data_IF_743322785232
#
_entry.id   IF_743322785232
#
_cell.length_a   1.000
_cell.length_b   1.000
_cell.length_c   1.000
_cell.angle_alpha   90.00
_cell.angle_beta   90.00
_cell.angle_gamma   90.00
#
_symmetry.space_group_name_H-M   'P 1'
#
loop_
_entity.id
_entity.type
_entity.pdbx_description
1 polymer ?
#
# COMPACT_ATOMS: atom_id res chain seq x y z
N UNK A 1 29.51 28.30 -27.12
CA UNK A 1 28.21 26.57 -26.87
C UNK A 1 28.80 26.25 -25.74
N UNK A 2 27.38 25.65 -24.87
CA UNK A 2 27.37 25.55 -23.51
C UNK A 2 28.09 23.98 -23.85
N UNK A 3 29.36 23.60 -22.64
CA UNK A 3 29.62 22.14 -23.06
C UNK A 3 28.50 21.55 -21.96
N UNK A 4 28.42 20.45 -23.17
CA UNK A 4 27.09 19.48 -22.13
C UNK A 4 27.81 18.57 -21.40
N UNK A 5 28.09 18.44 -20.22
CA UNK A 5 28.18 18.11 -18.89
C UNK A 5 27.88 16.72 -19.03
N UNK A 6 29.06 15.77 -19.44
CA UNK A 6 28.51 14.32 -19.31
C UNK A 6 28.49 14.18 -18.19
N UNK A 7 26.95 13.64 -18.56
CA UNK A 7 26.36 12.97 -17.17
C UNK A 7 26.91 11.52 -16.70
N UNK A 8 27.65 11.43 -15.63
CA UNK A 8 27.41 10.25 -14.32
C UNK A 8 26.95 9.48 -15.29
N UNK A 9 27.25 7.71 -14.44
CA UNK A 9 26.59 6.44 -14.44
C UNK A 9 25.56 6.68 -13.70
N UNK A 10 25.67 7.52 -12.74
CA UNK A 10 24.39 7.19 -11.40
C UNK A 10 23.49 8.37 -11.75
N UNK A 11 24.10 9.63 -12.15
CA UNK A 11 22.75 10.16 -12.79
C UNK A 11 22.22 10.02 -14.06
N UNK A 12 22.82 9.25 -14.97
CA UNK A 12 21.84 8.65 -15.56
C UNK A 12 20.69 7.79 -15.64
N UNK A 13 21.41 6.60 -14.49
CA UNK A 13 20.49 5.69 -13.88
C UNK A 13 19.23 6.53 -13.22
N UNK A 14 19.68 7.29 -12.35
CA UNK A 14 18.63 8.24 -11.15
C UNK A 14 17.59 9.04 -12.01
N UNK A 15 17.98 9.36 -13.61
CA UNK A 15 17.24 10.31 -14.57
C UNK A 15 15.97 9.06 -15.20
N UNK A 16 16.88 7.74 -15.48
CA UNK A 16 16.35 6.41 -15.96
C UNK A 16 14.88 5.97 -15.22
N UNK A 17 15.13 6.37 -13.71
CA UNK A 17 14.31 5.54 -12.70
C UNK A 17 13.12 6.75 -12.81
N UNK A 18 13.66 8.17 -12.76
CA UNK A 18 12.25 9.11 -12.74
C UNK A 18 11.55 9.16 -13.31
N UNK A 19 12.31 8.96 -14.88
CA UNK A 19 11.08 9.03 -15.94
C UNK A 19 10.72 7.24 -15.97
N UNK A 20 11.02 6.71 -15.39
CA UNK A 20 10.66 4.99 -15.73
C UNK A 20 8.87 5.52 -14.32
N UNK A 21 9.41 6.22 -13.47
CA UNK A 21 8.03 5.96 -12.53
C UNK A 21 7.09 7.34 -13.05
N UNK A 22 7.22 8.25 -13.90
CA UNK A 22 6.41 9.24 -14.60
C UNK A 22 5.71 8.42 -15.82
N UNK A 23 6.52 7.69 -16.22
CA UNK A 23 5.85 7.19 -17.73
C UNK A 23 4.65 5.75 -16.98
N UNK A 24 5.52 5.11 -15.92
CA UNK A 24 4.50 4.05 -15.09
C UNK A 24 3.88 4.54 -14.40
N UNK A 25 3.82 5.81 -13.83
CA UNK A 25 2.26 6.20 -13.22
C UNK A 25 1.48 6.37 -13.73
N UNK A 26 1.66 7.65 -15.28
CA UNK A 26 0.92 7.88 -16.17
C UNK A 26 -0.03 6.74 -17.01
N UNK A 27 0.88 5.68 -17.39
CA UNK A 27 0.13 4.68 -18.10
C UNK A 27 -0.15 3.24 -17.64
N UNK A 28 0.68 2.93 -16.50
CA UNK A 28 0.72 1.72 -16.02
C UNK A 28 2.03 0.77 -16.52
N UNK A 29 1.82 -0.10 -16.33
CA UNK A 29 3.03 -1.34 -16.53
C UNK A 29 2.84 -1.76 -17.56
N UNK A 30 2.22 -1.88 -18.57
CA UNK A 30 1.27 -2.53 -19.85
C UNK A 30 1.85 -1.77 -20.60
N UNK A 31 1.09 -0.82 -20.70
CA UNK A 31 0.95 0.75 -21.72
C UNK A 31 2.52 1.47 -21.71
N UNK A 32 3.21 1.25 -21.15
CA UNK A 32 4.57 1.48 -20.78
C UNK A 32 5.12 1.16 -22.16
N UNK A 33 6.36 1.76 -23.34
CA UNK A 33 7.01 1.51 -24.19
C UNK A 33 8.50 2.05 -23.07
N UNK A 34 9.10 1.02 -23.34
CA UNK A 34 10.91 2.02 -23.36
C UNK A 34 11.85 2.61 -24.04
N UNK A 35 10.45 2.88 -24.92
CA UNK A 35 10.69 4.10 -25.97
C UNK A 35 10.40 5.34 -25.48
N UNK A 36 9.26 5.44 -24.75
CA UNK A 36 8.99 6.45 -23.88
C UNK A 36 9.60 6.91 -22.93
N UNK A 37 10.46 6.00 -22.09
CA UNK A 37 11.20 5.89 -20.83
C UNK A 37 12.04 6.94 -21.13
N UNK A 38 13.23 6.17 -22.33
CA UNK A 38 14.45 6.80 -22.61
C UNK A 38 14.33 8.22 -23.49
N UNK A 39 12.88 8.06 -24.07
CA UNK A 39 13.03 9.62 -24.09
C UNK A 39 12.54 10.70 -23.48
N UNK A 40 11.94 10.46 -22.75
CA UNK A 40 11.72 11.10 -21.21
C UNK A 40 13.15 11.23 -20.58
N UNK A 41 13.84 10.45 -20.32
CA UNK A 41 15.01 10.50 -19.47
C UNK A 41 16.38 11.09 -20.42
N UNK A 42 16.13 11.64 -21.66
CA UNK A 42 17.09 12.15 -22.58
C UNK A 42 18.48 11.35 -23.01
N UNK A 43 18.05 10.22 -23.15
CA UNK A 43 19.23 9.15 -22.85
C UNK A 43 18.58 7.83 -24.51
N UNK A 44 19.25 7.19 -24.54
CA UNK A 44 19.26 6.35 -25.71
C UNK A 44 19.18 4.54 -25.23
N UNK A 45 18.08 3.96 -26.12
CA UNK A 45 17.56 2.57 -25.58
C UNK A 45 18.90 1.51 -25.05
N UNK A 46 20.39 1.42 -25.72
CA UNK A 46 20.99 1.56 -25.43
C UNK A 46 22.06 1.50 -24.33
N UNK A 47 21.38 2.37 -23.62
CA UNK A 47 22.13 3.08 -22.28
C UNK A 47 21.39 2.58 -21.51
N UNK A 48 19.30 2.21 -21.82
CA UNK A 48 18.78 1.78 -20.44
C UNK A 48 19.19 0.22 -20.27
N UNK A 49 19.23 -0.73 -21.49
CA UNK A 49 19.83 -1.77 -21.39
C UNK A 49 21.28 -2.34 -20.57
N UNK A 50 22.16 -1.14 -20.74
CA UNK A 50 23.10 -1.32 -19.97
C UNK A 50 23.09 -1.15 -18.29
N UNK A 51 22.36 -0.33 -18.13
CA UNK A 51 21.53 0.03 -16.78
C UNK A 51 20.94 -1.51 -16.23
N UNK A 52 20.07 -1.39 -17.08
CA UNK A 52 18.40 -2.45 -16.44
C UNK A 52 18.18 -3.61 -17.84
N UNK A 53 19.37 -4.33 -17.83
CA UNK A 53 19.41 -5.45 -18.91
C UNK A 53 18.24 -6.18 -18.94
N UNK A 54 17.45 -6.42 -17.90
CA UNK A 54 16.06 -7.24 -17.93
C UNK A 54 14.85 -6.12 -18.69
N UNK A 55 15.36 -5.02 -19.03
CA UNK A 55 14.47 -3.85 -19.99
C UNK A 55 13.31 -3.34 -18.95
N UNK A 56 12.38 -3.51 -19.56
CA UNK A 56 10.82 -2.94 -18.91
C UNK A 56 10.32 -3.58 -17.44
N UNK A 57 10.76 -4.84 -17.55
CA UNK A 57 10.18 -5.59 -15.72
C UNK A 57 11.56 -4.93 -14.89
N UNK A 58 13.13 -5.29 -15.42
CA UNK A 58 13.83 -4.66 -13.90
C UNK A 58 13.83 -3.06 -13.70
N UNK A 59 13.13 -2.27 -14.85
CA UNK A 59 13.18 -1.05 -14.52
C UNK A 59 12.16 -0.78 -13.47
N UNK A 60 11.14 -0.97 -13.77
CA UNK A 60 9.51 -1.58 -13.17
C UNK A 60 9.96 -1.96 -11.74
N UNK A 61 10.58 -2.90 -11.67
CA UNK A 61 10.92 -3.75 -10.38
C UNK A 61 11.46 -2.30 -9.03
N UNK A 62 12.35 -2.44 -9.76
CA UNK A 62 13.48 -0.66 -8.86
C UNK A 62 12.99 -0.19 -8.93
N UNK A 63 11.71 0.89 -9.53
CA UNK A 63 10.89 2.13 -9.42
C UNK A 63 10.13 1.70 -8.34
N UNK A 64 9.54 0.15 -8.36
CA UNK A 64 8.47 -0.24 -7.61
C UNK A 64 9.47 -0.57 -6.19
N UNK A 65 10.35 -1.21 -5.82
CA UNK A 65 11.54 -1.51 -4.57
C UNK A 65 11.73 -0.15 -4.07
N UNK A 66 11.97 0.95 -4.63
CA UNK A 66 12.30 2.57 -4.74
C UNK A 66 11.68 3.36 -3.75
N UNK A 67 10.21 3.25 -4.40
CA UNK A 67 9.05 3.51 -3.61
C UNK A 67 8.41 3.19 -2.62
N UNK A 68 8.48 1.41 -2.41
CA UNK A 68 8.21 0.63 -1.14
C UNK A 68 8.97 1.15 -0.31
N UNK A 69 10.07 1.08 -0.36
CA UNK A 69 11.71 1.49 0.72
C UNK A 69 10.99 2.27 1.20
N UNK A 70 10.79 3.81 0.34
CA UNK A 70 10.38 5.22 0.82
C UNK A 70 9.01 5.34 1.67
N UNK A 71 7.88 4.44 1.18
CA UNK A 71 6.80 4.25 2.19
C UNK A 71 6.75 3.74 3.58
N UNK A 72 7.54 2.63 3.42
CA UNK A 72 7.80 1.77 4.87
C UNK A 72 8.77 2.55 5.45
N UNK A 73 9.69 3.53 5.20
CA UNK A 73 10.23 4.15 5.79
C UNK A 73 9.57 5.41 6.61
N UNK A 74 9.11 6.12 5.53
CA UNK A 74 8.07 7.17 6.31
C UNK A 74 6.88 6.77 7.21
N UNK A 75 6.79 5.59 7.40
CA UNK A 75 5.54 5.05 7.68
C UNK A 75 6.00 4.83 9.42
N UNK A 76 7.15 3.82 9.17
CA UNK A 76 8.09 3.78 10.49
C UNK A 76 8.82 4.37 11.64
N UNK A 77 8.72 5.69 10.50
CA UNK A 77 9.36 6.91 11.08
C UNK A 77 8.09 7.34 11.93
N UNK A 78 7.28 7.72 11.29
CA UNK A 78 6.14 8.09 11.76
C UNK A 78 5.54 7.65 13.07
N UNK A 79 5.36 6.17 13.07
CA UNK A 79 4.79 5.13 13.75
C UNK A 79 5.83 4.72 15.47
N UNK A 80 7.27 4.86 15.02
CA UNK A 80 8.23 5.16 16.39
C UNK A 80 7.82 6.40 17.07
N UNK A 81 7.31 7.44 16.69
CA UNK A 81 7.03 8.38 17.56
C UNK A 81 5.72 7.99 18.49
N UNK A 82 5.17 7.24 18.37
CA UNK A 82 4.05 7.20 18.99
C UNK A 82 4.44 6.97 20.70
N UNK A 83 3.59 7.24 21.63
CA UNK A 83 3.25 6.74 23.12
C UNK A 83 2.90 5.75 23.21
N UNK A 84 1.31 5.63 22.25
CA UNK A 84 0.57 4.20 22.52
C UNK A 84 0.50 3.40 21.49
N UNK A 85 -0.03 2.18 21.26
CA UNK A 85 0.03 1.34 20.26
C UNK A 85 -1.35 1.68 19.21
N UNK A 86 -2.72 2.57 20.14
CA UNK A 86 -3.81 2.79 19.03
C UNK A 86 -3.06 4.82 18.09
N UNK A 87 -1.81 5.20 18.73
CA UNK A 87 -1.46 6.12 17.86
C UNK A 87 -0.40 5.76 17.06
N UNK A 88 -0.04 4.87 17.63
CA UNK A 88 0.72 4.28 16.25
C UNK A 88 0.33 4.13 15.02
N UNK A 89 -1.03 3.15 15.53
CA UNK A 89 -2.16 2.87 14.09
C UNK A 89 -2.28 3.88 13.61
N UNK A 90 -2.75 5.44 14.31
CA UNK A 90 -3.25 6.87 13.58
C UNK A 90 -2.04 7.33 13.00
N UNK A 91 -0.75 7.21 13.53
CA UNK A 91 0.32 7.90 12.86
C UNK A 91 0.65 7.24 11.39
N UNK A 92 0.57 5.50 11.37
CA UNK A 92 0.31 5.15 10.23
C UNK A 92 -0.19 5.60 9.24
N UNK A 93 -1.56 5.39 9.68
CA UNK A 93 -2.55 5.80 8.50
C UNK A 93 -2.29 7.39 7.63
N UNK A 94 -2.01 8.06 8.61
CA UNK A 94 -1.92 9.16 8.23
C UNK A 94 -0.67 9.19 7.54
N UNK A 95 0.49 8.57 7.54
CA UNK A 95 1.58 8.65 6.66
C UNK A 95 1.26 8.00 5.89
N UNK A 96 0.29 6.84 5.61
CA UNK A 96 0.39 6.33 3.97
C UNK A 96 -0.45 7.57 3.25
N UNK A 97 -1.55 8.24 3.79
CA UNK A 97 -1.87 8.88 3.23
C UNK A 97 -1.12 10.45 2.96
N UNK A 98 -0.70 10.60 3.73
CA UNK A 98 0.39 11.50 2.89
C UNK A 98 1.74 11.01 2.31
N UNK A 99 2.02 9.86 2.07
CA UNK A 99 2.99 9.40 1.03
C UNK A 99 2.20 9.24 -0.14
N UNK A 100 0.87 8.94 -0.28
CA UNK A 100 0.05 8.71 -1.52
C UNK A 100 -0.29 10.14 -2.06
N UNK A 101 -0.81 11.38 -1.08
CA UNK A 101 -0.82 12.59 -1.43
C UNK A 101 0.37 13.46 -2.53
N UNK A 102 1.75 12.64 -1.52
CA UNK A 102 2.85 13.28 -2.39
C UNK A 102 3.44 12.98 -3.30
N UNK A 103 3.31 11.25 -3.62
CA UNK A 103 3.95 10.65 -4.86
C UNK A 103 2.25 10.35 -5.02
N UNK A 104 1.67 10.52 -6.06
CA UNK A 104 0.16 10.02 -6.40
C UNK A 104 0.78 9.07 -7.68
N UNK A 105 1.60 9.46 -8.64
CA UNK A 105 2.46 8.28 -9.33
C UNK A 105 2.93 6.86 -8.20
N UNK A 106 3.74 7.19 -7.44
CA UNK A 106 3.64 5.50 -6.79
C UNK A 106 3.32 4.82 -6.29
N UNK A 107 1.96 5.79 -5.42
CA UNK A 107 0.68 5.15 -5.13
C UNK A 107 -0.03 4.52 -6.24
N UNK A 108 -0.42 4.75 -7.61
CA UNK A 108 -1.03 3.99 -8.09
C UNK A 108 0.22 2.93 -9.38
N UNK A 109 1.42 2.86 -8.62
CA UNK A 109 2.00 1.92 -9.03
C UNK A 109 2.22 0.28 -7.53
N UNK A 110 1.86 0.49 -6.56
CA UNK A 110 1.85 0.30 -5.49
C UNK A 110 0.73 -0.31 -5.65
N UNK A 111 -0.72 0.30 -6.32
CA UNK A 111 -1.81 -0.03 -5.87
C UNK A 111 -2.35 -0.90 -7.34
N UNK A 112 -1.30 -1.25 -8.15
CA UNK A 112 -1.40 -2.14 -9.13
C UNK A 112 -1.74 -2.95 -8.94
N UNK A 113 -3.25 -3.75 -9.34
CA UNK A 113 -2.91 -5.34 -9.47
C UNK A 113 -3.28 -6.29 -10.15
N UNK A 114 -2.85 -5.45 -11.94
CA UNK A 114 -3.27 -5.96 -12.55
C UNK A 114 -2.93 -7.44 -12.84
N UNK A 115 -3.74 -8.51 -13.50
CA UNK A 115 -3.61 -9.88 -13.77
C UNK A 115 -2.39 -9.89 -14.94
N UNK A 116 -1.86 -8.59 -15.57
CA UNK A 116 -1.26 -8.47 -17.29
C UNK A 116 -0.07 -8.12 -16.76
N UNK A 117 0.48 -8.06 -15.04
CA UNK A 117 1.94 -8.37 -14.78
C UNK A 117 2.73 -9.14 -14.88
N UNK A 118 3.94 -9.07 -15.22
CA UNK A 118 5.00 -10.32 -15.15
C UNK A 118 4.62 -10.86 -13.49
N UNK A 119 5.09 -12.36 -13.90
CA UNK A 119 4.75 -13.10 -12.73
C UNK A 119 5.62 -12.63 -11.13
N UNK A 120 6.52 -11.91 -11.37
CA UNK A 120 7.87 -11.78 -10.57
C UNK A 120 7.47 -10.70 -10.11
N UNK A 121 6.82 -9.63 -10.71
CA UNK A 121 6.23 -8.72 -9.82
C UNK A 121 5.04 -8.76 -9.37
N UNK A 122 3.99 -9.42 -9.78
CA UNK A 122 2.95 -10.14 -9.18
C UNK A 122 3.17 -10.68 -7.52
N UNK A 123 4.48 -11.71 -7.43
CA UNK A 123 4.62 -12.10 -6.40
C UNK A 123 5.21 -10.97 -5.51
N UNK A 124 6.47 -10.17 -5.92
CA UNK A 124 6.87 -9.05 -5.25
C UNK A 124 5.49 -8.04 -4.13
N UNK A 125 4.53 -7.56 -5.35
CA UNK A 125 3.64 -6.85 -4.97
C UNK A 125 3.03 -8.27 -3.34
N UNK A 126 2.63 -9.42 -3.84
CA UNK A 126 2.37 -9.96 -2.73
C UNK A 126 3.21 -9.92 -1.63
N UNK A 127 4.24 -10.31 -1.66
CA UNK A 127 5.19 -10.35 -0.85
C UNK A 127 5.06 -8.90 0.31
N UNK A 128 5.15 -8.06 -0.46
CA UNK A 128 4.69 -6.59 0.14
C UNK A 128 3.56 -6.30 1.01
N UNK A 129 2.16 -6.88 0.72
CA UNK A 129 1.44 -6.52 0.77
C UNK A 129 0.94 -7.74 2.24
N UNK A 130 1.98 -8.80 2.28
CA UNK A 130 1.96 -9.76 2.99
C UNK A 130 2.82 -8.86 4.85
N UNK A 131 3.98 -8.49 4.30
CA UNK A 131 4.53 -8.02 5.25
C UNK A 131 3.93 -6.53 5.77
N UNK A 132 2.95 -5.84 5.01
CA UNK A 132 2.14 -5.00 5.58
C UNK A 132 1.97 -5.33 6.26
N UNK A 133 0.39 -6.47 6.29
CA UNK A 133 -0.68 -6.78 7.26
C UNK A 133 0.01 -7.42 8.34
N UNK A 134 1.24 -8.08 8.29
CA UNK A 134 1.70 -8.79 9.06
C UNK A 134 2.11 -7.54 10.12
N UNK A 135 2.69 -6.64 9.90
CA UNK A 135 3.44 -5.72 10.95
C UNK A 135 1.73 -5.12 11.42
N UNK A 136 0.51 -4.78 10.71
CA UNK A 136 -0.48 -4.14 10.98
C UNK A 136 -1.28 -4.88 11.59
N UNK A 137 -1.13 -6.49 11.84
CA UNK A 137 -1.53 -7.68 12.79
C UNK A 137 -0.75 -7.36 13.87
N UNK A 138 0.47 -6.92 13.97
CA UNK A 138 1.29 -7.04 15.74
C UNK A 138 0.66 -6.01 16.23
N UNK A 139 0.49 -4.85 15.42
CA UNK A 139 0.24 -3.21 15.73
C UNK A 139 -1.46 -3.26 16.16
N UNK A 140 -2.35 -4.01 15.61
CA UNK A 140 -3.53 -4.31 15.80
C UNK A 140 -3.79 -5.36 17.15
N UNK A 141 -3.04 -6.33 17.28
CA UNK A 141 -2.92 -7.19 18.27
C UNK A 141 -2.44 -6.71 20.15
N UNK A 142 -1.40 -5.48 19.70
CA UNK A 142 -0.92 -4.67 20.75
C UNK A 142 -2.26 -4.06 21.27
N UNK A 143 -2.68 -2.82 20.33
CA UNK A 143 -4.35 -2.03 19.99
C UNK A 143 -5.27 -2.91 21.39
N UNK A 144 -5.25 -4.13 20.95
CA UNK A 144 -6.86 -5.01 21.31
C UNK A 144 -6.04 -5.36 22.98
N UNK A 145 -4.64 -5.98 23.20
CA UNK A 145 -4.40 -5.98 24.50
C UNK A 145 -4.45 -5.24 25.75
N UNK A 146 -4.17 -4.02 24.88
CA UNK A 146 -4.02 -2.69 26.06
C UNK A 146 -5.45 -2.45 26.24
N UNK A 147 -6.43 -2.60 25.20
CA UNK A 147 -8.20 -2.39 25.83
C UNK A 147 -8.90 -3.83 26.39
N UNK A 148 -8.05 -4.81 26.32
CA UNK A 148 -8.58 -6.35 27.29
C UNK A 148 -9.23 -6.39 26.43
N UNK A 149 -9.08 -6.77 25.26
CA UNK A 149 -9.89 -7.25 24.07
C UNK A 149 -9.11 -8.61 23.51
N UNK A 150 -9.85 -9.79 23.24
CA UNK A 150 -9.04 -10.60 22.13
C UNK A 150 -8.12 -10.17 20.85
N UNK A 151 -6.97 -10.82 20.47
CA UNK A 151 -6.15 -10.49 19.61
C UNK A 151 -6.29 -11.36 18.77
N UNK A 152 -7.15 -12.35 18.59
CA UNK A 152 -6.69 -13.84 17.69
C UNK A 152 -7.34 -13.28 16.29
N UNK A 153 -8.30 -11.94 16.32
CA UNK A 153 -8.67 -11.68 14.89
C UNK A 153 -8.00 -10.53 14.62
N UNK A 154 -6.81 -10.47 15.27
CA UNK A 154 -5.81 -9.26 14.84
C UNK A 154 -5.13 -9.13 13.29
N UNK A 155 -5.01 -10.70 12.67
CA UNK A 155 -4.56 -10.82 11.11
C UNK A 155 -5.74 -10.61 10.00
N UNK A 156 -7.23 -10.70 10.34
CA UNK A 156 -8.31 -10.47 9.87
C UNK A 156 -8.79 -9.15 9.79
N UNK A 157 -8.34 -8.43 10.90
CA UNK A 157 -8.46 -6.89 11.21
C UNK A 157 -7.13 -5.89 10.26
N UNK A 158 -6.43 -6.67 10.21
CA UNK A 158 -4.97 -5.79 9.88
C UNK A 158 -5.16 -6.35 7.97
N UNK A 159 -5.78 -7.04 7.36
CA UNK A 159 -5.94 -7.42 5.90
C UNK A 159 -7.40 -6.86 5.98
N UNK A 160 -8.45 -6.19 6.44
CA UNK A 160 -9.38 -5.64 6.00
C UNK A 160 -8.86 -4.00 6.38
N UNK A 161 -8.40 -3.73 7.33
CA UNK A 161 -7.53 -1.96 7.64
C UNK A 161 -6.78 -1.99 6.24
N UNK A 162 -5.62 -2.70 5.81
CA UNK A 162 -5.36 -2.68 4.65
C UNK A 162 -5.82 -2.37 3.39
N UNK A 163 -6.95 -3.31 3.00
CA UNK A 163 -7.57 -3.61 2.00
C UNK A 163 -8.32 -1.71 1.89
N UNK A 164 -8.92 -1.74 2.96
CA UNK A 164 -10.18 -0.49 2.90
C UNK A 164 -9.51 0.77 2.87
N UNK A 165 -8.52 0.93 3.69
CA UNK A 165 -7.55 2.34 3.46
C UNK A 165 -6.79 2.36 2.07
N UNK A 166 -6.13 1.06 1.47
CA UNK A 166 -5.66 1.57 -0.01
C UNK A 166 -7.26 2.16 -1.15
N UNK A 167 -8.71 1.56 -0.98
CA UNK A 167 -9.87 1.66 -1.12
C UNK A 167 -9.98 3.26 -1.42
N UNK A 168 -10.09 3.57 0.24
CA UNK A 168 -10.37 4.83 0.61
C UNK A 168 -9.32 6.17 0.02
N UNK A 169 -8.26 5.53 -0.08
CA UNK A 169 -6.82 6.53 -0.70
C UNK A 169 -7.00 6.68 -1.87
N UNK A 170 -7.63 5.72 -2.91
CA UNK A 170 -7.59 6.20 -4.52
C UNK A 170 -8.76 6.69 -4.17
N UNK A 171 -10.08 6.14 -3.72
CA UNK A 171 -11.26 7.49 -3.86
C UNK A 171 -10.68 8.85 -3.51
N UNK A 172 -10.08 8.93 -2.28
CA UNK A 172 -9.83 10.47 -1.76
C UNK A 172 -9.00 11.03 -2.41
N UNK A 173 -7.96 10.44 -3.21
CA UNK A 173 -7.15 11.62 -4.39
C UNK A 173 -7.73 11.55 -5.22
N UNK A 174 -8.75 10.94 -5.67
CA UNK A 174 -9.84 11.58 -7.02
C UNK A 174 -10.34 13.15 -6.49
N UNK A 175 -10.97 12.54 -5.46
CA UNK A 175 -12.13 13.46 -5.01
C UNK A 175 -11.88 14.42 -4.35
N UNK A 176 -10.66 14.67 -3.25
CA UNK A 176 -10.37 15.64 -2.45
C UNK A 176 -11.77 16.27 -1.86
N UNK A 177 -12.15 15.14 -1.47
CA UNK A 177 -13.67 15.73 -0.62
C UNK A 177 -13.62 16.25 0.29
N UNK A 178 -12.73 15.48 1.55
CA UNK A 178 -12.36 15.80 2.57
C UNK A 178 -10.60 15.87 2.96
N UNK A 179 -10.40 16.97 3.98
CA UNK A 179 -9.06 17.07 4.57
C UNK A 179 -8.75 15.96 5.45
N UNK A 180 -7.26 15.30 5.32
CA UNK A 180 -6.86 14.36 5.23
C UNK A 180 -6.80 13.78 6.77
N UNK A 181 -6.97 15.02 7.86
CA UNK A 181 -7.24 14.55 9.28
C UNK A 181 -8.42 14.19 9.01
N UNK A 182 -9.65 14.35 8.48
CA UNK A 182 -11.04 13.74 8.73
C UNK A 182 -10.95 12.39 8.46
N UNK A 183 -10.43 12.32 7.20
CA UNK A 183 -10.26 10.53 6.37
C UNK A 183 -9.53 9.47 7.47
N UNK A 184 -8.55 10.13 8.25
CA UNK A 184 -7.99 9.54 9.42
C UNK A 184 -8.90 8.94 10.52
N UNK A 185 -9.68 10.11 11.11
CA UNK A 185 -10.33 10.24 12.11
C UNK A 185 -11.59 9.38 11.65
N UNK A 186 -12.55 9.41 10.31
CA UNK A 186 -13.00 8.57 9.85
C UNK A 186 -12.67 6.49 10.04
N UNK A 187 -11.78 6.64 9.61
CA UNK A 187 -11.39 5.38 9.51
C UNK A 187 -10.91 4.50 10.60
N UNK A 188 -10.01 5.35 11.02
CA UNK A 188 -9.96 5.21 13.26
C UNK A 188 -11.32 4.88 13.68
N UNK A 189 -12.27 5.53 13.86
CA UNK A 189 -13.65 5.74 14.38
C UNK A 189 -14.39 4.80 14.26
N UNK A 190 -14.41 4.16 12.48
CA UNK A 190 -14.76 2.86 12.37
C UNK A 190 -13.73 1.31 12.64
N UNK A 191 -12.91 1.51 13.04
CA UNK A 191 -12.22 0.48 13.46
C UNK A 191 -12.44 0.14 15.14
N UNK A 192 -12.53 1.20 15.45
CA UNK A 192 -12.34 1.37 17.36
C UNK A 192 -13.76 0.93 17.46
N UNK A 193 -14.95 1.64 16.69
CA UNK A 193 -16.01 0.95 17.10
C UNK A 193 -16.45 -0.40 16.39
N UNK A 194 -15.80 -0.88 15.44
CA UNK A 194 -15.71 -2.71 15.62
C UNK A 194 -14.84 -2.81 16.69
N UNK A 195 -13.95 -2.65 17.24
CA UNK A 195 -13.37 -3.49 18.66
C UNK A 195 -14.10 -3.18 19.57
N UNK A 196 -14.96 -2.26 19.69
CA UNK A 196 -16.02 -2.03 21.52
C UNK A 196 -17.16 -3.11 21.67
N UNK A 197 -17.45 -3.66 20.26
CA UNK A 197 -18.27 -4.99 20.04
C UNK A 197 -17.91 -6.36 20.44
N UNK A 198 -16.05 -6.34 20.65
CA UNK A 198 -15.48 -7.97 20.69
C UNK A 198 -15.45 -8.06 22.25
N UNK A 199 -15.67 -9.50 22.28
CA UNK A 199 -15.27 -10.20 23.99
C UNK A 199 -13.90 -9.48 24.68
N UNK A 200 -14.50 -9.23 25.97
CA UNK A 200 -13.46 -9.02 26.75
C UNK A 200 -12.39 -10.27 27.39
N UNK A 201 -11.49 -10.51 27.72
CA UNK A 201 -10.42 -11.74 28.23
C UNK A 201 -10.54 -12.83 26.87
N UNK A 202 -9.86 -13.24 27.41
CA UNK A 202 -9.00 -14.42 26.32
C UNK A 202 -10.33 -15.51 26.07
N UNK A 203 -11.28 -15.07 26.21
CA UNK A 203 -12.19 -16.33 25.82
C UNK A 203 -12.01 -16.35 24.35
N UNK A 204 -12.44 -17.65 23.88
CA UNK A 204 -12.32 -18.00 22.41
C UNK A 204 -13.51 -17.20 21.95
N UNK A 205 -13.54 -16.53 21.04
CA UNK A 205 -15.06 -16.23 20.30
C UNK A 205 -15.63 -16.95 19.74
N UNK A 206 -16.71 -17.56 20.39
CA UNK A 206 -17.66 -18.32 19.66
C UNK A 206 -18.70 -17.38 19.11
N UNK A 207 -18.76 -17.24 18.26
CA UNK A 207 -19.43 -16.21 17.40
C UNK A 207 -21.07 -17.46 17.09
N UNK A 208 -21.93 -16.87 17.74
CA UNK A 208 -23.18 -17.15 17.91
C UNK A 208 -23.42 -16.18 16.74
N UNK A 209 -23.17 -16.34 15.55
CA UNK A 209 -23.38 -16.06 14.53
C UNK A 209 -25.19 -15.77 14.37
N UNK A 210 -26.31 -16.77 14.92
CA UNK A 210 -27.66 -16.75 14.86
C UNK A 210 -28.25 -15.76 15.69
N UNK A 211 -26.80 -15.26 16.34
CA UNK A 211 -27.37 -13.79 17.01
C UNK A 211 -27.40 -12.42 16.69
N UNK A 212 -26.65 -12.23 15.00
CA UNK A 212 -26.23 -10.87 14.35
C UNK A 212 -27.04 -10.72 13.48
N UNK A 213 -27.19 -12.02 12.81
CA UNK A 213 -27.65 -12.38 11.79
C UNK A 213 -28.75 -12.99 11.66
N UNK A 214 -30.35 -12.55 11.55
CA UNK A 214 -31.30 -13.29 11.61
C UNK A 214 -31.88 -13.37 9.97
N UNK A 215 -30.48 -14.40 9.65
CA UNK A 215 -30.90 -15.03 8.40
C UNK A 215 -32.14 -15.87 8.06
N UNK A 216 -33.24 -15.51 6.95
CA UNK A 216 -34.06 -16.79 7.11
C UNK A 216 -33.71 -18.01 6.77
N UNK A 217 -34.15 -19.27 7.34
CA UNK A 217 -33.51 -20.32 6.96
C UNK A 217 -33.77 -20.47 5.36
N UNK A 218 -33.32 -20.67 4.98
CA UNK A 218 -33.88 -21.46 3.25
C UNK A 218 -34.23 -22.56 3.55
N UNK A 219 -35.51 -22.67 2.95
CA UNK A 219 -36.20 -23.56 3.17
C UNK A 219 -35.69 -24.81 1.86
N UNK A 220 -34.83 -25.93 2.87
CA UNK A 220 -34.64 -27.22 2.18
C UNK A 220 -35.99 -27.66 0.88
N UNK A 221 -35.67 -27.48 0.13
CA UNK A 221 -36.40 -27.80 -1.16
C UNK A 221 -36.13 -29.45 -1.10
N UNK A 222 -37.24 -29.98 -0.46
CA UNK A 222 -36.81 -31.44 -0.67
C UNK A 222 -38.01 -32.08 -1.94
N UNK A 223 -37.52 -33.06 -1.97
CA UNK A 223 -37.63 -34.29 -3.12
C UNK A 223 -37.84 -33.98 -4.85
#
# INVERSE_FOLDING_TARGET
MPMRMRLSRDERRLRLLLAATEVFGEKGYRKTEVSEIVHRAGVTKPMLYRHFPGGKAEIYMEVLDDHLQSMMRKLGEAMAKAEAPLDALRRGIDAYLRFAEENPEAFHLLAETSAELDPGIVDRLKQVRTTIADGLAETIGAVLKEADLSDEGAPVYAHVLLGGVESVVAWWLETKLLERSAVVTYLLTLLWRGFEGLPRGGSRIRLELSRIIDLPRVAEAGS
#
